data_IF_893164664038
#
_entry.id   IF_893164664038
#
_cell.length_a   1.000
_cell.length_b   1.000
_cell.length_c   1.000
_cell.angle_alpha   90.00
_cell.angle_beta   90.00
_cell.angle_gamma   90.00
#
_symmetry.space_group_name_H-M   'P 1'
#
loop_
_entity.id
_entity.type
_entity.pdbx_description
1 polymer ?
#
# COMPACT_ATOMS: atom_id res chain seq x y z
N UNK A 1 -35.20 -23.38 -0.30
CA UNK A 1 -33.76 -22.86 -0.93
C UNK A 1 -32.90 -23.26 0.19
N UNK A 2 -32.28 -24.41 0.01
CA UNK A 2 -31.32 -24.88 0.82
C UNK A 2 -30.29 -23.95 1.54
N UNK A 3 -30.06 -24.16 2.44
CA UNK A 3 -28.33 -23.20 3.38
C UNK A 3 -27.21 -23.55 3.24
N UNK A 4 -27.53 -24.94 2.46
CA UNK A 4 -26.51 -25.42 1.98
C UNK A 4 -25.70 -25.27 0.72
N UNK A 5 -26.58 -24.29 -0.32
CA UNK A 5 -26.34 -23.84 -1.08
C UNK A 5 -25.70 -22.13 -0.90
N UNK A 6 -26.00 -21.87 -0.26
CA UNK A 6 -25.72 -20.41 0.46
C UNK A 6 -24.49 -20.17 0.12
N UNK A 7 -23.91 -21.82 0.85
CA UNK A 7 -22.47 -21.41 1.42
C UNK A 7 -21.23 -21.79 0.51
N UNK A 8 -22.06 -22.13 -0.93
CA UNK A 8 -20.53 -22.48 -2.24
C UNK A 8 -20.31 -21.49 -3.09
N UNK A 9 -21.46 -20.03 -2.95
CA UNK A 9 -21.27 -19.14 -3.64
C UNK A 9 -20.54 -17.72 -3.64
N UNK A 10 -19.40 -17.93 -4.08
CA UNK A 10 -18.38 -16.81 -4.08
C UNK A 10 -18.76 -15.15 -3.85
N UNK A 11 -19.77 -15.30 -4.92
CA UNK A 11 -20.24 -13.74 -5.30
C UNK A 11 -21.50 -13.44 -4.89
N UNK A 12 -21.37 -13.32 -3.79
CA UNK A 12 -23.11 -13.19 -2.75
C UNK A 12 -22.91 -11.01 -3.05
N UNK A 13 -24.31 -10.88 -2.71
CA UNK A 13 -24.23 -9.24 -2.64
C UNK A 13 -23.60 -8.82 -1.81
N UNK A 14 -23.37 -9.52 -0.71
CA UNK A 14 -21.89 -8.73 0.62
C UNK A 14 -20.48 -8.80 -0.40
N UNK A 15 -20.04 -9.40 -1.03
CA UNK A 15 -18.90 -9.82 -1.31
C UNK A 15 -18.41 -8.91 -2.40
N UNK A 16 -20.04 -8.68 -3.14
CA UNK A 16 -19.88 -7.45 -4.46
C UNK A 16 -19.50 -5.95 -3.57
N UNK A 17 -20.30 -5.80 -2.75
CA UNK A 17 -20.45 -4.41 -1.73
C UNK A 17 -19.11 -4.15 -0.90
N UNK A 18 -18.63 -4.83 -0.61
CA UNK A 18 -17.16 -4.91 0.04
C UNK A 18 -16.03 -4.98 -1.34
N UNK A 19 -16.14 -5.84 -2.02
CA UNK A 19 -15.47 -5.13 -3.59
C UNK A 19 -15.42 -3.52 -3.81
N UNK A 20 -16.98 -3.29 -4.00
CA UNK A 20 -17.09 -1.90 -4.33
C UNK A 20 -16.69 -1.20 -3.12
N UNK A 21 -16.94 -1.17 -1.98
CA UNK A 21 -16.18 -0.41 -0.89
C UNK A 21 -14.78 -0.37 -0.92
N UNK A 22 -14.57 -1.47 -1.17
CA UNK A 22 -12.37 -1.18 -1.27
C UNK A 22 -12.12 -0.28 -2.33
N UNK A 23 -13.11 -0.48 -3.62
CA UNK A 23 -12.83 0.32 -4.43
C UNK A 23 -13.05 1.74 -4.43
N UNK A 24 -14.03 2.02 -3.97
CA UNK A 24 -14.49 3.40 -3.79
C UNK A 24 -13.42 4.62 -2.56
N UNK A 25 -12.72 3.03 -1.72
CA UNK A 25 -11.66 3.50 -0.75
C UNK A 25 -10.32 4.05 -1.60
N UNK A 26 -9.89 2.85 -2.00
CA UNK A 26 -8.40 3.07 -2.75
C UNK A 26 -8.57 4.16 -3.74
N UNK A 27 -9.39 4.42 -4.86
CA UNK A 27 -9.65 5.43 -5.71
C UNK A 27 -9.54 7.08 -4.51
N UNK A 28 -10.25 6.84 -3.60
CA UNK A 28 -10.09 8.25 -2.82
C UNK A 28 -8.95 8.02 -2.06
N UNK A 29 -7.80 7.11 -1.86
CA UNK A 29 -6.35 7.05 -1.26
C UNK A 29 -5.52 7.35 -2.48
N UNK A 30 -5.89 6.53 -3.64
CA UNK A 30 -4.71 6.86 -4.73
C UNK A 30 -4.52 8.23 -5.17
N UNK A 31 -6.30 8.96 -5.10
CA UNK A 31 -6.41 10.23 -5.68
C UNK A 31 -4.97 11.31 -4.94
N UNK A 32 -5.05 10.67 -3.71
CA UNK A 32 -3.63 11.61 -3.06
C UNK A 32 -2.29 12.29 -3.49
N UNK A 33 -1.85 10.70 -4.79
CA UNK A 33 -0.66 10.47 -4.86
C UNK A 33 0.16 11.66 -5.57
N UNK A 34 -0.75 11.75 -6.66
CA UNK A 34 -0.12 13.23 -7.21
C UNK A 34 -0.05 14.05 -6.77
N UNK A 35 -1.83 14.46 -5.78
CA UNK A 35 -2.15 15.67 -5.16
C UNK A 35 -1.47 16.36 -4.30
N UNK A 36 -1.23 15.62 -2.97
CA UNK A 36 -0.68 15.77 -1.54
C UNK A 36 0.85 16.33 -2.04
N UNK A 37 2.23 15.63 -2.40
CA UNK A 37 3.31 16.21 -3.69
C UNK A 37 3.05 17.55 -3.96
N UNK A 38 2.43 17.45 -5.06
CA UNK A 38 2.32 18.99 -5.80
C UNK A 38 1.74 20.36 -4.42
N UNK A 39 0.47 19.73 -3.70
CA UNK A 39 0.20 20.74 -2.51
C UNK A 39 0.97 21.24 -2.03
N UNK A 40 1.80 20.31 -1.01
CA UNK A 40 2.90 20.67 -0.26
C UNK A 40 4.33 21.29 -0.77
N UNK A 41 4.53 21.15 -2.01
CA UNK A 41 5.30 21.34 -3.32
C UNK A 41 5.17 22.95 -3.44
N UNK A 42 3.96 23.39 -4.58
CA UNK A 42 3.59 24.63 -4.94
C UNK A 42 2.67 25.57 -4.38
N UNK A 43 1.48 24.83 -3.45
CA UNK A 43 0.92 25.88 -2.84
C UNK A 43 1.36 26.14 -1.49
N UNK A 44 2.28 25.36 -0.32
CA UNK A 44 2.28 25.70 0.74
C UNK A 44 4.30 26.37 0.60
N UNK A 45 5.07 25.86 -0.36
CA UNK A 45 5.85 25.96 -0.51
C UNK A 45 7.29 25.59 -0.16
N UNK A 46 6.73 23.66 0.19
CA UNK A 46 7.00 22.74 1.00
C UNK A 46 9.12 22.47 -0.01
N UNK A 47 9.71 22.01 0.19
CA UNK A 47 10.90 21.58 -0.48
C UNK A 47 10.44 19.68 -0.18
N UNK A 48 11.89 18.98 -0.61
CA UNK A 48 11.29 17.91 -0.82
C UNK A 48 11.39 17.03 0.87
N UNK A 49 12.10 17.39 1.59
CA UNK A 49 12.01 16.74 3.49
C UNK A 49 10.85 17.58 3.48
N UNK A 50 10.10 18.23 3.56
CA UNK A 50 8.33 18.46 3.49
C UNK A 50 7.55 17.27 2.84
N UNK A 51 7.40 17.51 1.45
CA UNK A 51 7.03 16.32 0.71
C UNK A 51 6.82 14.94 1.08
N UNK A 52 8.45 14.49 1.58
CA UNK A 52 8.77 13.22 2.15
C UNK A 52 7.97 13.21 3.53
N UNK A 53 7.95 14.22 4.30
CA UNK A 53 7.56 14.20 5.54
C UNK A 53 6.01 13.92 5.19
N UNK A 54 5.34 14.69 4.41
CA UNK A 54 3.89 14.49 4.69
C UNK A 54 3.56 13.12 3.63
N UNK A 55 4.12 12.53 2.72
CA UNK A 55 3.11 11.64 2.08
C UNK A 55 3.86 10.12 2.81
N UNK A 56 5.01 10.28 3.89
CA UNK A 56 5.53 9.53 5.05
C UNK A 56 4.78 9.06 6.21
N UNK A 57 3.99 10.14 7.27
CA UNK A 57 3.23 10.70 8.13
C UNK A 57 2.38 9.75 8.07
N UNK A 58 1.52 8.90 7.02
CA UNK A 58 0.57 8.35 7.87
C UNK A 58 0.80 6.49 7.73
N UNK A 59 2.06 6.37 7.14
CA UNK A 59 2.87 5.20 7.36
C UNK A 59 3.40 4.68 8.60
N UNK A 60 3.71 5.85 9.11
CA UNK A 60 4.48 5.98 10.64
C UNK A 60 3.20 5.64 12.01
N UNK A 61 1.91 6.35 11.52
CA UNK A 61 0.96 6.37 12.45
C UNK A 61 0.01 4.96 12.13
N UNK A 62 -0.05 4.34 10.70
CA UNK A 62 -0.48 3.09 10.51
C UNK A 62 0.05 1.87 11.16
N UNK A 63 1.91 1.99 11.29
CA UNK A 63 2.54 1.34 11.44
C UNK A 63 2.28 0.79 13.67
N UNK A 64 2.58 2.10 13.61
CA UNK A 64 2.11 2.31 15.41
C UNK A 64 0.93 1.77 16.06
N UNK A 65 -0.03 2.24 14.93
CA UNK A 65 -1.51 1.21 15.65
C UNK A 65 -1.93 0.32 14.99
N UNK A 66 -1.11 -0.91 13.75
CA UNK A 66 -1.34 -2.04 13.20
C UNK A 66 -1.86 -3.72 15.00
N UNK A 67 -0.57 -2.86 15.90
CA UNK A 67 -0.61 -3.92 16.91
C UNK A 67 -2.45 -3.56 17.86
N UNK A 68 -2.66 -2.34 17.83
CA UNK A 68 -4.05 -2.19 18.06
C UNK A 68 -5.44 -2.64 17.84
N UNK A 69 -5.37 -2.13 16.10
CA UNK A 69 -6.22 -2.33 15.76
C UNK A 69 -6.58 -3.79 15.09
N UNK A 70 -5.79 -4.70 14.82
CA UNK A 70 -5.95 -6.02 14.88
C UNK A 70 -6.76 -6.53 16.40
N UNK A 71 -6.54 -6.96 16.95
CA UNK A 71 -7.25 -7.32 18.56
C UNK A 71 -8.40 -6.59 18.44
N UNK A 72 -8.61 -4.91 18.39
CA UNK A 72 -9.70 -3.81 18.27
C UNK A 72 -11.05 -4.99 17.63
N UNK A 73 -11.00 -5.18 16.00
CA UNK A 73 -11.61 -5.79 15.03
C UNK A 73 -12.02 -6.46 15.44
N UNK A 74 -11.20 -8.12 16.15
CA UNK A 74 -11.71 -9.30 17.39
C UNK A 74 -12.35 -9.01 18.32
N UNK A 75 -12.48 -7.74 19.06
CA UNK A 75 -13.52 -7.64 19.71
C UNK A 75 -14.82 -6.97 19.73
N UNK A 76 -14.85 -5.39 18.65
CA UNK A 76 -15.85 -4.57 18.14
C UNK A 76 -16.47 -5.28 16.77
N UNK A 77 -15.46 -6.00 15.85
CA UNK A 77 -15.76 -6.97 15.37
C UNK A 77 -15.92 -5.65 13.37
N UNK A 78 -15.75 -6.50 12.28
CA UNK A 78 -14.94 -6.12 11.17
C UNK A 78 -15.65 -4.87 10.52
N UNK A 79 -16.65 -4.35 10.53
CA UNK A 79 -18.14 -3.11 10.96
C UNK A 79 -17.27 -2.42 11.26
N UNK A 80 -17.37 -2.30 12.50
CA UNK A 80 -16.82 -1.02 13.25
C UNK A 80 -15.10 -0.41 12.99
N UNK A 81 -13.84 -1.54 12.54
CA UNK A 81 -12.76 -0.90 11.46
C UNK A 81 -13.22 -0.30 10.34
N UNK A 82 -14.41 -0.72 9.84
CA UNK A 82 -14.69 -0.44 8.30
C UNK A 82 -14.69 1.36 8.48
N UNK A 83 -15.88 1.02 9.79
CA UNK A 83 -16.38 2.60 9.62
C UNK A 83 -15.32 3.48 10.55
N UNK A 84 -14.38 3.25 11.17
CA UNK A 84 -13.88 3.32 11.63
C UNK A 84 -12.22 3.77 10.61
N UNK A 85 -11.98 3.23 9.96
CA UNK A 85 -11.18 3.43 8.71
C UNK A 85 -11.76 4.66 7.52
N UNK A 86 -13.13 4.47 6.95
CA UNK A 86 -13.71 5.17 6.41
C UNK A 86 -13.51 6.53 6.65
N UNK A 87 -14.68 6.62 7.77
CA UNK A 87 -14.49 8.28 8.92
C UNK A 87 -13.01 8.85 8.94
N UNK A 88 -11.68 7.97 9.21
CA UNK A 88 -10.42 8.38 9.29
C UNK A 88 -10.04 8.99 7.76
N UNK A 89 -10.06 8.28 7.20
CA UNK A 89 -9.51 8.97 6.07
C UNK A 89 -10.26 10.37 5.12
N UNK A 90 -11.70 9.54 5.08
CA UNK A 90 -12.50 11.20 5.22
C UNK A 90 -12.07 12.12 5.87
N UNK A 91 -12.48 12.00 7.49
CA UNK A 91 -12.04 13.26 8.24
C UNK A 91 -10.33 13.23 7.28
N UNK A 92 -9.10 13.12 7.41
CA UNK A 92 -8.29 13.22 7.16
C UNK A 92 -7.92 14.10 6.17
N UNK A 93 -8.78 13.33 4.69
CA UNK A 93 -8.98 14.52 3.23
C UNK A 93 -9.44 15.71 3.86
N UNK A 94 -10.57 15.80 4.36
CA UNK A 94 -11.27 17.33 4.77
C UNK A 94 -10.47 17.98 5.58
N UNK A 95 -9.31 17.75 6.60
CA UNK A 95 -8.60 18.56 7.57
C UNK A 95 -7.33 19.00 6.29
N UNK A 96 -7.14 18.08 5.24
CA UNK A 96 -6.09 19.19 3.78
C UNK A 96 -6.70 20.52 3.83
N UNK A 97 -8.15 20.64 3.44
CA UNK A 97 -8.99 21.44 2.81
C UNK A 97 -8.50 22.97 3.68
N UNK A 98 -8.23 23.04 4.80
CA UNK A 98 -8.05 24.62 5.17
C UNK A 98 -6.70 24.06 5.49
N UNK A 99 -5.46 23.15 5.08
CA UNK A 99 -4.07 23.26 5.63
C UNK A 99 -3.43 24.49 4.92
N UNK A 100 -2.90 25.17 5.54
CA UNK A 100 -1.83 25.76 5.27
C UNK A 100 -0.23 25.95 5.53
N UNK A 101 -0.27 25.05 6.76
CA UNK A 101 1.17 24.37 6.78
C UNK A 101 1.38 22.99 6.37
N UNK A 102 2.63 23.08 6.40
CA UNK A 102 3.29 21.66 6.18
C UNK A 102 2.94 20.30 7.54
N UNK A 103 3.09 21.33 8.79
CA UNK A 103 2.65 20.65 9.95
C UNK A 103 0.71 20.39 10.02
N UNK A 104 0.11 20.90 9.36
CA UNK A 104 -1.45 20.67 8.83
C UNK A 104 -1.81 19.51 8.24
N UNK A 105 -0.79 19.59 7.42
CA UNK A 105 -0.68 18.13 6.30
C UNK A 105 0.31 16.96 7.10
N UNK A 106 0.77 17.37 8.22
CA UNK A 106 1.52 15.97 8.47
C UNK A 106 0.54 15.63 9.35
N UNK A 107 -0.36 16.44 10.43
CA UNK A 107 -1.23 16.27 11.59
C UNK A 107 -2.23 15.34 10.65
N UNK A 108 -2.85 15.89 9.09
CA UNK A 108 -4.23 15.12 9.20
C UNK A 108 -3.46 13.84 8.37
N UNK A 109 -2.49 13.48 7.46
CA UNK A 109 -1.83 12.67 7.26
C UNK A 109 -1.77 11.21 8.37
N UNK A 110 -1.44 11.60 9.56
CA UNK A 110 -1.24 10.98 10.73
C UNK A 110 -2.11 10.23 10.64
N UNK A 111 -3.89 10.83 10.63
CA UNK A 111 -5.55 10.76 10.85
C UNK A 111 -5.32 9.67 9.78
N UNK A 112 -5.12 10.01 8.81
CA UNK A 112 -5.24 8.80 7.58
C UNK A 112 -4.64 7.64 7.54
N UNK A 113 -3.12 7.47 8.20
CA UNK A 113 -2.79 6.19 8.69
C UNK A 113 -3.60 5.18 9.88
N UNK A 114 -4.00 6.08 10.97
CA UNK A 114 -5.00 5.61 11.53
C UNK A 114 -6.04 4.83 10.67
N UNK A 115 -7.12 5.40 10.10
CA UNK A 115 -8.05 5.21 9.09
C UNK A 115 -7.73 4.10 8.15
N UNK A 116 -6.69 4.18 7.58
CA UNK A 116 -5.95 3.38 6.44
C UNK A 116 -5.71 1.91 7.07
N UNK A 117 -5.19 2.08 8.58
CA UNK A 117 -4.84 0.55 9.47
C UNK A 117 -6.56 -0.09 9.52
N UNK A 118 -6.67 0.39 10.23
CA UNK A 118 -8.16 0.10 10.55
C UNK A 118 -9.11 -0.56 9.02
N UNK A 119 -9.13 0.15 7.89
CA UNK A 119 -9.64 -0.22 7.15
C UNK A 119 -9.29 -1.64 6.10
N UNK A 120 -8.07 -1.40 5.80
CA UNK A 120 -7.32 -2.20 5.41
C UNK A 120 -7.58 -3.86 6.20
N UNK A 121 -7.40 -4.02 7.67
CA UNK A 121 -7.55 -4.99 8.77
C UNK A 121 -8.99 -5.28 8.63
N UNK A 122 -10.00 -4.46 8.28
CA UNK A 122 -11.44 -4.11 8.70
C UNK A 122 -11.88 -5.16 7.10
N UNK A 123 -11.07 -4.59 6.18
CA UNK A 123 -11.91 -5.26 4.29
C UNK A 123 -11.10 -6.61 3.97
N UNK A 124 -10.07 -6.32 4.49
CA UNK A 124 -9.42 -7.89 4.34
C UNK A 124 -10.00 -9.30 5.47
N UNK A 125 -10.53 -9.00 6.28
CA UNK A 125 -10.88 -9.96 7.50
C UNK A 125 -12.41 -10.27 6.92
N UNK A 126 -13.36 -8.98 6.66
CA UNK A 126 -14.44 -9.30 6.39
C UNK A 126 -14.78 -10.02 4.88
N UNK A 127 -13.60 -9.50 3.91
CA UNK A 127 -13.75 -10.36 2.37
C UNK A 127 -13.41 -11.81 2.84
N UNK A 128 -12.65 -11.84 3.66
CA UNK A 128 -11.80 -13.80 3.92
C UNK A 128 -13.04 -14.19 4.98
N UNK A 129 -14.12 -13.41 5.83
CA UNK A 129 -15.48 -13.77 6.18
C UNK A 129 -16.49 -14.58 5.67
N UNK A 130 -16.77 -13.41 4.84
CA UNK A 130 -17.67 -14.11 3.51
C UNK A 130 -17.30 -15.43 2.60
N UNK A 131 -16.13 -15.88 2.89
CA UNK A 131 -15.68 -17.03 1.63
C UNK A 131 -15.65 -18.29 2.02
N UNK A 132 -16.15 -19.39 1.24
CA UNK A 132 -15.97 -20.98 1.96
C UNK A 132 -14.10 -20.88 2.26
N UNK A 133 -13.60 -21.75 2.70
CA UNK A 133 -12.50 -22.19 3.60
C UNK A 133 -11.35 -21.99 1.88
N UNK A 134 -12.17 -23.34 1.15
CA UNK A 134 -11.62 -23.53 -0.24
C UNK A 134 -11.54 -22.40 -1.45
N UNK A 135 -11.98 -21.24 -1.10
CA UNK A 135 -11.93 -20.29 -1.61
C UNK A 135 -11.49 -18.72 -1.47
N UNK A 136 -11.23 -18.80 -0.39
CA UNK A 136 -10.19 -17.60 0.34
C UNK A 136 -9.41 -17.17 -0.68
N UNK A 137 -8.68 -18.41 -1.66
CA UNK A 137 -7.31 -17.45 -2.40
C UNK A 137 -7.85 -16.68 -3.71
N UNK A 138 -9.14 -17.15 -3.87
CA UNK A 138 -9.51 -16.30 -4.99
C UNK A 138 -10.44 -15.24 -4.65
N UNK A 139 -10.93 -14.89 -3.23
CA UNK A 139 -11.61 -13.87 -2.81
C UNK A 139 -10.46 -13.06 -2.38
N UNK A 140 -9.19 -13.09 -2.22
CA UNK A 140 -8.10 -12.64 -1.92
C UNK A 140 -7.73 -12.18 -3.51
N UNK A 141 -7.47 -12.92 -4.43
CA UNK A 141 -7.40 -11.76 -5.67
C UNK A 141 -8.48 -11.06 -6.38
N UNK A 142 -9.84 -11.36 -5.85
CA UNK A 142 -10.77 -10.00 -6.61
C UNK A 142 -10.16 -8.83 -5.57
N UNK A 143 -10.21 -9.31 -4.20
CA UNK A 143 -9.81 -7.75 -3.37
C UNK A 143 -8.50 -7.24 -4.17
N UNK A 144 -7.56 -7.87 -4.37
CA UNK A 144 -6.54 -6.89 -5.10
C UNK A 144 -7.10 -6.97 -6.03
N UNK A 145 -7.49 -6.94 -7.15
CA UNK A 145 -8.06 -6.41 -7.99
C UNK A 145 -8.90 -5.11 -7.85
N UNK A 146 -9.53 -5.34 -7.04
CA UNK A 146 -10.21 -3.93 -6.41
C UNK A 146 -9.31 -2.69 -6.07
N UNK A 147 -8.46 -3.00 -5.22
CA UNK A 147 -7.49 -2.33 -4.69
C UNK A 147 -6.17 -1.55 -5.43
N UNK A 148 -5.91 -2.54 -6.74
CA UNK A 148 -5.06 -1.94 -7.57
C UNK A 148 -5.77 -1.05 -8.72
N UNK A 149 -7.08 -1.42 -9.06
CA UNK A 149 -8.33 -0.62 -9.98
C UNK A 149 -8.20 0.32 -9.25
N UNK A 150 -8.53 0.90 -8.03
CA UNK A 150 -8.49 1.91 -7.45
C UNK A 150 -7.65 2.87 -7.07
N UNK A 151 -6.35 1.93 -7.41
CA UNK A 151 -4.87 3.03 -7.12
C UNK A 151 -4.74 2.92 -8.58
N UNK A 152 -5.08 2.25 -9.67
CA UNK A 152 -4.97 3.10 -11.16
C UNK A 152 -5.80 4.34 -11.58
N UNK A 153 -6.93 4.16 -10.94
CA UNK A 153 -8.31 5.10 -11.08
C UNK A 153 -7.90 6.76 -10.56
N UNK A 154 -7.66 6.29 -9.01
CA UNK A 154 -7.55 7.41 -8.11
C UNK A 154 -6.64 8.75 -8.52
N UNK A 155 -5.44 8.30 -8.90
CA UNK A 155 -4.59 9.31 -9.16
C UNK A 155 -4.36 10.20 -10.53
N UNK A 156 -5.00 9.53 -11.47
CA UNK A 156 -6.23 10.18 -13.04
C UNK A 156 -6.80 10.86 -12.17
N UNK A 157 -7.80 10.55 -11.47
CA UNK A 157 -8.75 11.33 -10.55
C UNK A 157 -8.31 12.70 -10.00
N UNK A 158 -7.12 12.20 -9.40
CA UNK A 158 -6.48 13.42 -8.10
C UNK A 158 -6.24 14.68 -9.22
N UNK A 159 -5.62 13.99 -10.05
CA UNK A 159 -4.90 15.20 -11.13
C UNK A 159 -5.84 16.27 -11.75
N UNK A 160 -6.76 15.21 -12.35
CA UNK A 160 -7.73 15.60 -13.26
C UNK A 160 -8.49 17.25 -11.86
N UNK A 161 -8.83 16.68 -10.99
CA UNK A 161 -9.60 17.49 -10.15
C UNK A 161 -8.71 18.89 -10.03
N UNK A 162 -7.11 18.51 -9.23
CA UNK A 162 -6.62 19.64 -9.10
C UNK A 162 -6.15 20.21 -10.12
N UNK A 163 -6.36 20.20 -11.69
CA UNK A 163 -5.90 20.60 -12.72
C UNK A 163 -7.29 21.67 -12.74
N UNK A 164 -8.26 21.26 -13.14
CA UNK A 164 -9.64 21.66 -13.10
C UNK A 164 -10.28 22.87 -12.10
N UNK A 165 -10.25 22.17 -11.08
CA UNK A 165 -10.53 22.60 -9.67
C UNK A 165 -9.86 23.05 -9.06
N UNK A 166 -8.49 22.79 -8.70
CA UNK A 166 -7.33 23.03 -7.50
C UNK A 166 -7.74 21.97 -6.54
N UNK A 167 -6.40 21.90 -5.46
CA UNK A 167 -6.45 21.19 -4.40
C UNK A 167 -7.58 20.59 -3.51
N UNK A 168 -8.61 21.65 -3.40
CA UNK A 168 -9.47 21.76 -2.04
C UNK A 168 -10.23 20.87 -2.77
N UNK A 169 -10.85 20.93 -3.92
CA UNK A 169 -11.86 20.53 -4.65
C UNK A 169 -11.26 18.68 -4.91
N UNK A 170 -10.39 18.48 -5.12
CA UNK A 170 -9.97 17.59 -4.96
C UNK A 170 -9.81 16.32 -3.79
N UNK A 171 -9.35 17.47 -2.59
CA UNK A 171 -9.40 16.69 -1.23
C UNK A 171 -10.92 16.64 -0.86
N UNK A 172 -11.71 17.54 -1.11
CA UNK A 172 -13.46 17.18 -0.85
C UNK A 172 -14.25 16.09 -1.68
N UNK A 173 -13.47 15.65 -3.10
CA UNK A 173 -14.17 14.53 -3.61
C UNK A 173 -13.47 13.48 -3.15
N UNK A 174 -12.51 13.50 -2.64
CA UNK A 174 -11.65 12.28 -2.37
C UNK A 174 -12.13 11.78 -1.23
N UNK A 175 -12.31 13.14 -0.34
CA UNK A 175 -13.43 12.42 1.05
C UNK A 175 -14.58 12.05 1.08
N UNK A 176 -15.46 12.40 0.01
CA UNK A 176 -16.70 11.64 0.05
C UNK A 176 -16.34 10.44 -0.58
N UNK A 177 -15.73 10.12 -1.65
CA UNK A 177 -15.61 8.63 -2.04
C UNK A 177 -15.18 8.00 -1.23
N UNK A 178 -14.58 8.21 0.06
CA UNK A 178 -13.83 7.97 1.27
C UNK A 178 -15.19 7.48 2.36
N UNK A 179 -16.13 7.88 2.08
CA UNK A 179 -17.07 7.49 3.02
C UNK A 179 -18.13 6.91 2.03
N UNK A 180 -18.31 6.51 0.63
CA UNK A 180 -19.20 5.16 -0.25
C UNK A 180 -18.79 4.31 0.92
N UNK A 181 -17.98 3.76 1.20
CA UNK A 181 -17.77 2.38 2.14
C UNK A 181 -19.04 2.25 3.30
N UNK A 182 -19.36 3.53 3.57
CA UNK A 182 -19.96 3.41 5.05
C UNK A 182 -21.53 3.31 3.97
N UNK A 183 -22.27 3.80 3.49
CA UNK A 183 -23.40 3.41 2.90
C UNK A 183 -23.38 1.77 2.27
N UNK A 184 -22.24 1.57 1.78
CA UNK A 184 -22.04 0.06 1.44
C UNK A 184 -22.46 -1.13 1.89
N UNK A 185 -21.35 -0.48 3.35
CA UNK A 185 -21.27 -1.37 4.31
C UNK A 185 -22.72 -1.70 5.18
N UNK A 186 -23.38 -0.75 5.23
CA UNK A 186 -24.63 -0.13 6.34
C UNK A 186 -25.09 -0.97 5.49
N UNK A 187 -25.96 -1.33 4.09
CA UNK A 187 -26.71 -2.40 4.04
C UNK A 187 -26.39 -3.58 4.13
N UNK A 188 -25.35 -4.32 5.14
CA UNK A 188 -24.98 -5.60 5.06
C UNK A 188 -24.99 -5.95 6.43
N UNK A 189 -25.83 -6.76 7.43
CA UNK A 189 -25.92 -6.62 8.69
C UNK A 189 -24.01 -7.67 8.98
N UNK A 190 -24.38 -7.06 10.08
CA UNK A 190 -22.61 -7.40 10.73
C UNK A 190 -22.83 -8.78 11.27
N UNK A 191 -22.13 -9.49 11.24
CA UNK A 191 -22.37 -11.33 12.42
C UNK A 191 -21.61 -10.81 13.49
N UNK A 192 -22.55 -11.03 14.81
CA UNK A 192 -22.20 -10.93 16.14
C UNK A 192 -20.47 -11.73 16.03
N UNK A 193 -19.72 -11.29 16.92
CA UNK A 193 -18.25 -11.78 16.82
C UNK A 193 -17.80 -11.86 18.41
N UNK A 194 -18.14 -13.11 18.89
CA UNK A 194 -17.76 -13.41 20.43
C UNK A 194 -16.15 -12.48 20.50
N UNK A 195 -15.84 -12.05 21.50
CA UNK A 195 -14.71 -11.35 21.87
C UNK A 195 -13.58 -12.52 21.97
N UNK A 196 -12.60 -12.70 21.45
CA UNK A 196 -11.64 -13.84 21.52
C UNK A 196 -10.80 -13.24 23.12
N UNK A 197 -10.77 -14.09 24.02
CA UNK A 197 -9.69 -13.69 25.32
C UNK A 197 -8.02 -13.40 24.84
N UNK A 198 -8.22 -12.41 24.02
CA UNK A 198 -7.02 -11.82 23.57
C UNK A 198 -6.12 -10.63 24.26
N UNK A 199 -4.90 -10.48 24.64
CA UNK A 199 -4.52 -8.97 24.85
C UNK A 199 -4.89 -8.12 23.81
N UNK A 200 -4.85 -7.06 24.07
CA UNK A 200 -5.46 -6.02 23.39
C UNK A 200 -3.63 -5.66 22.50
N UNK A 201 -2.85 -5.94 22.92
CA UNK A 201 -1.67 -5.26 22.62
C UNK A 201 -0.21 -6.51 22.49
N UNK A 202 -0.03 -6.63 21.47
CA UNK A 202 1.54 -7.65 21.18
C UNK A 202 2.31 -6.54 20.74
N UNK A 203 3.57 -5.92 20.73
CA UNK A 203 4.60 -5.15 20.89
C UNK A 203 5.53 -6.26 20.41
N UNK A 204 6.02 -7.05 20.66
CA UNK A 204 6.80 -8.58 20.32
C UNK A 204 6.85 -8.88 18.58
N UNK A 205 7.46 -8.39 17.72
CA UNK A 205 7.80 -8.63 16.31
C UNK A 205 7.98 -10.61 16.81
N UNK A 206 7.06 -10.87 15.36
CA UNK A 206 7.55 -12.68 15.64
C UNK A 206 8.26 -12.97 14.84
N UNK A 207 9.44 -13.96 15.37
CA UNK A 207 10.77 -14.64 14.63
C UNK A 207 10.70 -14.60 13.31
N UNK A 208 9.64 -15.24 12.74
CA UNK A 208 9.57 -15.94 11.41
C UNK A 208 9.06 -14.53 10.56
N UNK A 209 8.77 -13.83 10.88
CA UNK A 209 8.59 -12.24 10.03
C UNK A 209 10.22 -11.25 10.04
N UNK A 210 11.10 -11.53 10.65
CA UNK A 210 11.97 -10.46 11.00
C UNK A 210 12.92 -10.51 9.84
N UNK A 211 13.18 -11.62 9.11
CA UNK A 211 14.14 -11.44 7.75
C UNK A 211 13.43 -11.39 6.40
N UNK A 212 12.02 -11.81 6.51
CA UNK A 212 10.97 -11.28 5.68
C UNK A 212 11.00 -9.56 5.24
N UNK A 213 10.63 -9.33 6.66
CA UNK A 213 9.98 -8.24 7.13
C UNK A 213 11.01 -7.28 6.71
N UNK A 214 12.02 -7.70 7.10
CA UNK A 214 13.73 -6.55 6.95
C UNK A 214 14.18 -6.15 5.24
N UNK A 215 13.92 -7.57 4.62
CA UNK A 215 13.60 -7.71 3.41
C UNK A 215 12.70 -6.77 2.52
N UNK A 216 11.36 -6.68 3.32
CA UNK A 216 10.60 -5.83 2.42
C UNK A 216 10.80 -4.44 2.87
N UNK A 217 11.49 -4.27 3.75
CA UNK A 217 11.11 -2.59 4.31
C UNK A 217 12.24 -2.03 3.46
N UNK A 218 13.51 -2.96 3.11
CA UNK A 218 14.76 -2.31 2.43
C UNK A 218 13.91 -1.78 1.02
N UNK A 219 13.56 -3.18 0.08
CA UNK A 219 13.15 -3.41 -0.81
C UNK A 219 11.76 -2.23 -1.37
N UNK A 220 10.90 -1.96 -0.40
CA UNK A 220 10.13 -0.82 -0.19
C UNK A 220 10.33 0.63 -0.38
N UNK A 221 11.52 0.74 0.17
CA UNK A 221 12.07 1.79 0.04
C UNK A 221 12.08 2.63 -1.38
N UNK A 222 12.34 2.28 -2.32
CA UNK A 222 12.60 2.04 -3.59
C UNK A 222 10.57 2.60 -4.04
N UNK A 223 10.18 1.95 -3.87
CA UNK A 223 8.62 2.01 -4.38
C UNK A 223 8.06 3.14 -3.18
N UNK A 224 8.26 3.68 -2.26
CA UNK A 224 8.12 4.53 -1.11
C UNK A 224 8.56 6.05 -1.70
N UNK A 225 9.52 5.76 -2.46
CA UNK A 225 10.20 7.08 -3.40
C UNK A 225 9.21 7.32 -4.42
N UNK A 226 8.64 6.37 -5.31
CA UNK A 226 7.95 6.15 -6.08
C UNK A 226 6.65 7.19 -5.85
N UNK A 227 6.12 6.71 -5.17
CA UNK A 227 5.17 7.22 -4.35
C UNK A 227 4.82 8.87 -4.41
N UNK A 228 5.80 8.97 -3.66
CA UNK A 228 6.80 10.31 -2.94
C UNK A 228 6.46 11.26 -4.06
N UNK A 229 7.85 10.90 -5.11
CA UNK A 229 7.93 11.87 -5.92
C UNK A 229 7.89 11.75 -7.27
N UNK A 230 7.22 10.55 -7.68
CA UNK A 230 6.89 10.25 -9.53
C UNK A 230 6.02 11.26 -10.17
N UNK A 231 4.98 11.45 -9.31
CA UNK A 231 3.79 12.87 -9.72
C UNK A 231 4.60 14.44 -10.48
N UNK A 232 5.38 14.01 -9.02
CA UNK A 232 6.43 15.97 -9.54
C UNK A 232 7.67 15.76 -10.42
N UNK A 233 8.45 14.20 -10.33
CA UNK A 233 9.46 13.86 -11.49
C UNK A 233 8.94 13.93 -13.00
N UNK A 234 7.94 13.36 -13.08
CA UNK A 234 6.99 12.99 -14.31
C UNK A 234 6.91 14.56 -14.86
N UNK A 235 5.94 15.25 -14.24
CA UNK A 235 5.83 16.96 -14.48
C UNK A 235 6.62 17.57 -14.97
N UNK A 236 7.88 17.45 -14.40
CA UNK A 236 9.31 17.98 -14.76
C UNK A 236 10.08 17.30 -15.74
N UNK A 237 9.51 16.29 -15.98
CA UNK A 237 10.07 15.34 -17.55
C UNK A 237 9.27 15.74 -18.75
N UNK A 238 8.09 16.55 -18.46
CA UNK A 238 6.97 17.02 -19.29
C UNK A 238 5.70 15.78 -19.37
N UNK A 239 6.11 14.76 -19.03
CA UNK A 239 4.90 13.45 -19.03
C UNK A 239 3.71 14.34 -19.08
N UNK A 240 2.66 14.35 -20.22
CA UNK A 240 1.82 15.08 -20.33
C UNK A 240 0.73 14.73 -18.93
N UNK A 241 0.53 13.86 -18.38
CA UNK A 241 -0.40 13.37 -17.14
C UNK A 241 0.36 12.73 -16.35
N UNK A 242 0.71 12.70 -15.34
CA UNK A 242 1.29 12.40 -14.24
C UNK A 242 0.51 11.20 -13.58
N UNK A 243 -1.37 11.23 -13.49
CA UNK A 243 -1.72 10.63 -13.29
C UNK A 243 -1.67 8.93 -13.98
N UNK A 244 -1.28 9.06 -15.27
CA UNK A 244 -1.42 8.19 -16.52
C UNK A 244 -0.14 7.13 -16.05
N UNK A 245 1.15 7.81 -15.53
CA UNK A 245 2.03 6.79 -15.10
C UNK A 245 1.58 5.68 -13.50
N UNK A 246 1.23 6.38 -12.48
CA UNK A 246 0.05 5.78 -11.87
C UNK A 246 -0.39 4.20 -12.31
N UNK A 247 -1.73 4.56 -12.83
CA UNK A 247 -2.36 3.91 -14.03
C UNK A 247 -1.25 2.88 -14.77
N UNK A 248 -0.33 3.19 -15.67
CA UNK A 248 0.09 2.51 -16.05
C UNK A 248 1.47 1.08 -14.84
N UNK A 249 1.71 2.03 -13.75
CA UNK A 249 1.82 0.94 -12.85
C UNK A 249 1.67 0.02 -12.84
N UNK A 250 -0.01 0.42 -11.99
CA UNK A 250 -0.83 -0.64 -11.51
C UNK A 250 -1.53 -1.40 -12.71
N UNK A 251 -1.67 -1.49 -13.91
CA UNK A 251 -1.67 -2.01 -14.93
C UNK A 251 -1.12 -3.14 -15.58
N UNK A 252 -0.22 -2.77 -15.21
CA UNK A 252 1.44 -3.71 -15.49
C UNK A 252 1.51 -4.50 -14.34
N UNK A 253 0.99 -4.41 -12.80
CA UNK A 253 1.11 -4.78 -11.73
C UNK A 253 -0.56 -5.80 -11.89
N UNK A 254 -1.52 -5.88 -12.09
CA UNK A 254 -2.27 -6.35 -12.40
C UNK A 254 -2.13 -7.49 -13.28
N UNK A 255 -2.06 -7.52 -14.49
CA UNK A 255 -1.41 -8.16 -15.66
C UNK A 255 -0.78 -9.10 -15.62
N UNK A 256 0.61 -8.82 -14.93
CA UNK A 256 1.86 -9.55 -14.60
C UNK A 256 1.99 -10.51 -13.48
N UNK A 257 0.85 -9.95 -12.49
CA UNK A 257 0.46 -11.01 -11.83
C UNK A 257 -1.17 -12.23 -12.22
N UNK A 258 -1.52 -11.73 -12.93
CA UNK A 258 -2.67 -12.24 -13.42
C UNK A 258 -1.97 -13.36 -14.62
N UNK A 259 -0.89 -13.04 -15.41
CA UNK A 259 0.27 -14.14 -16.40
C UNK A 259 0.89 -14.81 -15.77
N UNK A 260 1.51 -14.34 -14.36
CA UNK A 260 2.67 -14.88 -13.50
C UNK A 260 2.18 -15.39 -12.61
N UNK A 261 1.16 -15.83 -11.99
CA UNK A 261 0.31 -15.95 -10.94
C UNK A 261 0.85 -17.35 -10.30
N UNK A 262 1.83 -18.21 -11.08
CA UNK A 262 2.66 -19.70 -10.32
C UNK A 262 3.99 -19.27 -10.46
N UNK A 263 4.62 -17.88 -11.31
CA UNK A 263 6.10 -17.60 -11.56
C UNK A 263 6.61 -17.95 -9.35
N UNK A 264 6.18 -17.09 -8.54
CA UNK A 264 6.71 -17.39 -7.11
C UNK A 264 6.84 -18.99 -6.79
N UNK A 265 5.72 -19.81 -7.51
CA UNK A 265 5.66 -20.97 -6.54
C UNK A 265 6.79 -21.71 -7.37
N UNK A 266 7.16 -21.51 -8.77
CA UNK A 266 7.73 -22.03 -9.63
C UNK A 266 9.51 -21.92 -9.23
N UNK A 267 9.61 -20.76 -8.71
CA UNK A 267 11.43 -20.29 -9.11
C UNK A 267 11.62 -19.73 -7.05
N UNK A 268 10.61 -20.24 -6.41
CA UNK A 268 10.90 -20.36 -5.10
C UNK A 268 11.10 -18.11 -4.46
N UNK A 269 10.62 -18.55 -3.47
CA UNK A 269 10.45 -17.42 -2.88
C UNK A 269 11.81 -16.11 -2.96
N UNK A 270 13.26 -17.18 -2.95
CA UNK A 270 14.22 -16.23 -2.36
C UNK A 270 14.64 -16.08 -4.47
N UNK A 271 14.33 -16.29 -4.89
CA UNK A 271 14.95 -16.15 -7.00
C UNK A 271 13.73 -15.05 -7.25
N UNK A 272 12.50 -15.40 -6.73
CA UNK A 272 11.59 -14.67 -6.63
C UNK A 272 12.11 -13.25 -6.00
N UNK A 273 12.37 -13.17 -5.21
CA UNK A 273 12.71 -11.88 -4.43
C UNK A 273 13.96 -10.49 -5.32
N UNK A 274 14.97 -11.97 -5.74
CA UNK A 274 16.36 -11.26 -6.36
C UNK A 274 15.71 -10.35 -7.78
N UNK A 275 14.84 -11.34 -8.46
CA UNK A 275 14.12 -10.25 -9.62
C UNK A 275 13.68 -9.47 -9.28
N UNK A 276 12.51 -9.54 -8.26
CA UNK A 276 12.00 -8.66 -8.27
C UNK A 276 12.63 -7.24 -7.83
N UNK A 277 13.84 -7.00 -6.78
CA UNK A 277 14.90 -6.37 -6.39
C UNK A 277 15.66 -5.63 -7.71
N UNK A 278 16.08 -6.79 -8.38
CA UNK A 278 17.20 -6.52 -10.00
C UNK A 278 15.97 -5.35 -11.03
N UNK A 279 15.02 -6.09 -10.79
CA UNK A 279 13.96 -5.21 -11.73
C UNK A 279 13.89 -3.92 -11.49
N UNK A 280 13.39 -4.03 -9.95
CA UNK A 280 13.46 -2.44 -9.06
C UNK A 280 14.30 -1.62 -9.39
N UNK A 281 15.27 -2.33 -8.86
CA UNK A 281 16.54 -1.15 -9.61
C UNK A 281 16.78 -0.65 -10.55
N UNK A 282 17.09 -1.23 -11.73
CA UNK A 282 16.71 -1.36 -12.94
C UNK A 282 15.82 -0.13 -13.56
N UNK A 283 14.63 -0.27 -13.04
CA UNK A 283 13.65 0.43 -13.51
C UNK A 283 13.87 1.93 -12.92
N UNK A 284 14.48 2.09 -11.42
CA UNK A 284 14.72 3.04 -10.62
C UNK A 284 15.79 3.58 -11.32
N UNK A 285 16.87 3.05 -11.89
CA UNK A 285 18.15 3.90 -12.05
C UNK A 285 18.03 4.20 -14.24
N UNK A 286 16.98 3.64 -14.56
CA UNK A 286 16.23 4.32 -15.71
C UNK A 286 15.99 5.36 -15.79
N UNK A 287 14.61 5.47 -14.80
CA UNK A 287 14.21 6.98 -14.27
C UNK A 287 14.91 8.01 -13.97
N UNK A 288 16.40 7.14 -13.33
CA UNK A 288 17.45 8.73 -12.47
C UNK A 288 18.03 9.02 -13.88
N UNK A 289 18.58 8.21 -14.72
CA UNK A 289 19.59 8.20 -15.69
C UNK A 289 18.98 8.57 -16.80
N UNK A 290 17.62 8.39 -17.51
CA UNK A 290 16.79 8.85 -18.74
C UNK A 290 16.29 9.66 -18.31
N UNK A 291 16.28 10.95 -18.06
CA UNK A 291 15.67 12.22 -17.88
C UNK A 291 14.74 12.75 -18.87
N UNK A 292 13.97 11.96 -19.79
CA UNK A 292 12.47 12.52 -20.15
C UNK A 292 11.24 11.61 -20.45
N UNK A 293 10.31 12.21 -21.09
CA UNK A 293 9.36 11.36 -20.94
C UNK A 293 8.99 9.77 -21.04
N UNK A 294 10.21 9.72 -22.67
CA UNK A 294 10.11 8.19 -22.57
C UNK A 294 10.90 7.02 -21.09
N UNK A 295 12.26 7.74 -20.67
CA UNK A 295 12.82 7.01 -19.74
C UNK A 295 11.74 7.22 -18.26
N UNK A 296 10.98 7.93 -18.31
CA UNK A 296 10.01 7.78 -16.85
C UNK A 296 8.83 6.46 -17.39
N UNK A 297 8.80 6.07 -18.86
CA UNK A 297 7.96 5.27 -18.86
C UNK A 297 8.52 4.33 -19.21
N UNK A 298 9.69 3.76 -20.16
CA UNK A 298 9.87 2.80 -19.61
C UNK A 298 10.74 2.55 -17.91
N UNK A 299 11.55 3.18 -17.76
CA UNK A 299 11.59 2.87 -16.01
C UNK A 299 10.35 1.91 -15.00
N UNK A 300 9.49 2.98 -15.18
CA UNK A 300 7.96 2.62 -14.85
C UNK A 300 7.94 1.37 -15.47
N UNK A 301 7.78 0.86 -16.72
CA UNK A 301 7.31 -0.44 -16.74
C UNK A 301 8.03 -1.57 -16.00
N UNK A 302 9.54 -1.22 -16.11
CA UNK A 302 10.49 -2.34 -15.46
C UNK A 302 10.34 -2.31 -14.10
N UNK A 303 10.04 -1.23 -13.53
CA UNK A 303 9.69 -1.43 -12.02
C UNK A 303 8.52 -1.73 -11.38
N UNK A 304 7.99 -1.65 -12.38
CA UNK A 304 6.42 -1.98 -11.65
C UNK A 304 6.25 -3.66 -12.20
N UNK A 305 6.87 -4.43 -12.76
CA UNK A 305 7.39 -5.95 -13.05
C UNK A 305 8.10 -6.39 -11.61
N UNK A 306 9.12 -5.78 -11.52
CA UNK A 306 9.75 -5.87 -10.04
C UNK A 306 9.18 -5.83 -9.23
N UNK A 307 7.92 -4.98 -8.56
CA UNK A 307 7.52 -4.68 -7.56
C UNK A 307 6.00 -5.98 -7.41
N UNK A 308 5.76 -6.66 -8.83
CA UNK A 308 4.94 -7.98 -8.80
C UNK A 308 4.40 -8.78 -7.46
N UNK A 309 6.12 -9.13 -7.35
CA UNK A 309 6.11 -10.16 -6.64
C UNK A 309 6.63 -10.63 -5.71
N UNK A 310 7.11 -9.33 -5.21
CA UNK A 310 7.75 -8.55 -3.72
C UNK A 310 7.38 -9.22 -2.45
N UNK A 311 6.09 -8.89 -2.20
CA UNK A 311 5.17 -8.88 -1.12
C UNK A 311 4.66 -10.75 -1.46
N UNK A 312 4.06 -11.06 -2.25
CA UNK A 312 3.72 -12.65 -2.09
C UNK A 312 4.84 -13.50 -2.11
N UNK A 313 6.11 -13.00 -2.39
CA UNK A 313 7.31 -14.25 -2.09
C UNK A 313 7.70 -14.07 -0.85
N UNK A 314 7.85 -13.06 -0.59
CA UNK A 314 7.78 -12.91 1.68
C UNK A 314 6.78 -13.28 2.36
N UNK A 315 6.05 -12.70 2.05
CA UNK A 315 4.47 -13.08 2.26
C UNK A 315 4.45 -14.74 2.84
N UNK A 316 5.00 -15.47 1.55
CA UNK A 316 4.61 -16.93 1.99
C UNK A 316 5.87 -17.18 2.70
N UNK A 317 6.91 -16.60 2.65
CA UNK A 317 7.89 -17.45 3.29
C UNK A 317 7.28 -17.71 4.96
N UNK A 318 6.98 -16.16 5.43
CA UNK A 318 6.30 -15.94 6.82
C UNK A 318 5.21 -16.82 7.21
N UNK A 319 4.90 -17.07 6.00
CA UNK A 319 3.28 -18.12 6.62
C UNK A 319 3.35 -19.36 6.54
N UNK A 320 4.64 -19.90 5.72
CA UNK A 320 5.08 -21.14 5.60
C UNK A 320 5.98 -21.17 7.27
N UNK A 321 6.58 -20.06 7.81
CA UNK A 321 7.71 -20.47 8.77
C UNK A 321 7.21 -20.48 10.04
N UNK A 322 5.73 -19.41 10.07
CA UNK A 322 5.49 -19.70 11.42
C UNK A 322 4.11 -20.62 11.94
N UNK A 323 4.19 -21.44 13.24
CA UNK A 323 3.42 -21.98 13.35
C UNK A 323 1.67 -21.65 13.11
N UNK A 324 0.96 -22.46 12.96
CA UNK A 324 -0.25 -22.14 13.07
C UNK A 324 -1.12 -21.82 14.02
N UNK A 325 -0.83 -21.50 15.03
CA UNK A 325 -1.25 -21.04 16.69
C UNK A 325 -0.41 -19.42 16.71
N UNK A 326 0.34 -19.16 15.45
CA UNK A 326 1.05 -17.71 15.92
C UNK A 326 1.06 -16.92 14.44
N UNK A 327 0.61 -17.83 13.33
CA UNK A 327 -0.11 -17.37 11.74
C UNK A 327 -0.24 -15.92 12.05
N UNK A 328 -0.93 -15.85 12.52
CA UNK A 328 -1.66 -14.05 12.66
C UNK A 328 -0.69 -13.41 13.31
N UNK A 329 0.11 -13.77 14.24
CA UNK A 329 0.95 -12.61 14.69
C UNK A 329 2.13 -12.49 14.37
N UNK A 330 2.60 -13.17 13.24
CA UNK A 330 3.67 -13.35 12.27
C UNK A 330 3.37 -12.25 10.67
N UNK A 331 2.31 -12.66 10.63
CA UNK A 331 1.74 -11.74 9.45
C UNK A 331 0.93 -10.49 9.83
N UNK A 332 1.12 -10.01 11.03
CA UNK A 332 1.05 -8.74 11.56
C UNK A 332 2.14 -8.35 11.71
N UNK A 333 3.21 -8.88 12.60
CA UNK A 333 4.48 -8.60 12.50
C UNK A 333 5.50 -7.81 10.89
N UNK A 334 5.09 -8.94 9.54
CA UNK A 334 5.46 -8.40 8.68
C UNK A 334 4.97 -7.22 8.39
N UNK A 335 3.23 -6.96 7.89
CA UNK A 335 2.86 -6.04 7.89
C UNK A 335 3.15 -4.68 8.38
N UNK A 336 3.95 -4.85 9.66
CA UNK A 336 4.29 -3.56 10.38
C UNK A 336 5.97 -3.17 9.36
N UNK A 337 6.46 -4.34 8.84
CA UNK A 337 7.42 -3.58 8.19
C UNK A 337 7.32 -2.78 6.72
N UNK A 338 5.89 -3.51 6.47
CA UNK A 338 5.15 -2.09 5.14
C UNK A 338 5.02 -1.08 5.42
N UNK A 339 4.49 -0.69 6.62
CA UNK A 339 3.89 0.62 7.14
C UNK A 339 5.27 1.24 7.50
N UNK A 340 6.23 0.68 8.29
CA UNK A 340 7.89 1.65 8.23
C UNK A 340 8.64 1.94 7.17
N UNK A 341 7.92 0.87 5.80
CA UNK A 341 8.86 1.29 4.99
C UNK A 341 7.86 2.74 4.17
N UNK A 342 6.34 2.46 4.09
CA UNK A 342 5.82 4.13 3.96
C UNK A 342 6.15 5.12 4.61
N UNK A 343 6.80 4.92 5.56
CA UNK A 343 6.81 5.82 6.96
C UNK A 343 8.13 6.46 6.74
N UNK A 344 9.07 5.91 7.06
CA UNK A 344 10.79 6.58 6.03
C UNK A 344 11.36 6.30 4.99
N UNK A 345 10.54 5.57 4.13
CA UNK A 345 11.34 5.75 2.84
C UNK A 345 10.62 7.01 2.26
N UNK A 346 9.78 7.67 1.93
CA UNK A 346 9.42 8.87 1.97
C UNK A 346 10.47 10.17 2.26
N UNK A 347 10.54 10.06 3.65
CA UNK A 347 11.35 10.99 4.27
C UNK A 347 13.03 10.98 3.97
N UNK A 348 13.68 9.46 3.90
CA UNK A 348 15.22 9.50 3.36
C UNK A 348 15.11 10.14 1.47
N UNK A 349 14.13 9.85 0.90
CA UNK A 349 14.51 9.82 -0.44
C UNK A 349 14.14 11.59 -0.92
N UNK A 350 12.99 12.11 0.21
CA UNK A 350 13.18 13.59 0.20
C UNK A 350 14.13 14.64 1.23
N UNK A 351 15.08 13.52 2.17
CA UNK A 351 16.50 14.02 2.46
C UNK A 351 17.04 13.88 1.33
N UNK A 352 17.75 12.94 0.50
CA UNK A 352 18.49 12.55 -0.64
C UNK A 352 17.86 13.63 -1.67
N UNK A 353 16.84 14.17 -2.40
CA UNK A 353 16.73 14.92 -2.90
C UNK A 353 16.38 16.45 -2.92
N UNK A 354 16.53 16.94 -1.40
CA UNK A 354 17.02 18.20 -1.45
C UNK A 354 18.68 18.83 -0.84
N UNK A 355 19.10 17.43 -0.85
CA UNK A 355 20.84 17.43 -1.54
C UNK A 355 21.14 17.29 -2.30
N UNK A 356 20.40 16.78 -3.56
CA UNK A 356 21.03 16.65 -4.93
C UNK A 356 19.57 17.17 -5.78
N UNK A 357 18.62 16.21 -6.41
CA UNK A 357 17.90 16.84 -7.36
C UNK A 357 16.80 15.16 -7.15
N UNK A 358 15.41 15.68 -7.95
CA UNK A 358 14.84 14.16 -8.07
C UNK A 358 15.41 13.12 -8.66
N UNK A 359 15.95 12.86 -9.84
CA UNK A 359 17.28 12.01 -10.47
C UNK A 359 17.99 11.30 -9.23
N UNK A 360 18.32 11.90 -8.80
CA UNK A 360 19.01 11.72 -7.27
C UNK A 360 18.32 10.84 -6.17
N UNK A 361 17.50 11.03 -6.07
CA UNK A 361 16.70 10.37 -5.10
C UNK A 361 15.70 9.12 -5.98
N UNK A 362 15.79 9.14 -7.18
CA UNK A 362 15.91 7.90 -7.93
C UNK A 362 16.92 6.73 -7.83
N UNK A 363 17.87 7.81 -8.06
CA UNK A 363 19.10 6.95 -7.87
C UNK A 363 19.56 6.28 -6.55
N UNK A 364 19.16 7.16 -5.52
CA UNK A 364 19.27 6.15 -4.23
C UNK A 364 18.11 5.16 -3.94
N UNK A 365 16.95 5.29 -4.78
CA UNK A 365 16.25 4.26 -5.04
C UNK A 365 16.42 2.88 -5.32
N UNK A 366 17.26 3.28 -6.59
CA UNK A 366 17.86 1.75 -7.25
C UNK A 366 19.21 1.56 -6.42
N UNK A 367 19.93 2.45 -5.52
CA UNK A 367 20.82 1.78 -4.72
C UNK A 367 20.12 0.67 -3.67
N UNK A 368 18.98 1.31 -2.97
CA UNK A 368 18.46 0.32 -1.72
C UNK A 368 17.62 -1.11 -2.32
N UNK A 369 17.36 -0.78 -3.61
CA UNK A 369 16.83 -1.54 -4.12
C UNK A 369 17.85 -3.16 -4.57
N UNK A 370 19.12 -2.32 -5.07
CA UNK A 370 20.15 -3.01 -5.04
C UNK A 370 20.89 -3.61 -4.05
N UNK A 371 21.03 -2.95 -3.04
CA UNK A 371 21.57 -3.58 -1.96
C UNK A 371 20.30 -4.98 -1.69
N UNK A 372 19.13 -4.60 -1.75
CA UNK A 372 17.85 -5.72 -0.99
C UNK A 372 18.74 -6.98 -2.20
N UNK A 373 18.55 -6.95 -3.21
CA UNK A 373 18.92 -7.94 -3.77
C UNK A 373 20.37 -8.61 -3.57
N UNK A 374 21.24 -7.68 -3.62
CA UNK A 374 22.46 -8.45 -2.28
C UNK A 374 22.19 -8.85 -1.36
N UNK A 375 21.57 -8.61 -0.16
CA UNK A 375 21.37 -9.50 1.09
C UNK A 375 20.20 -10.17 0.52
N UNK A 376 19.61 -10.31 0.03
CA UNK A 376 18.54 -11.41 -0.41
C UNK A 376 19.06 -12.78 -0.11
N UNK A 377 20.41 -13.51 -0.87
CA UNK A 377 21.18 -14.50 -0.23
C UNK A 377 21.21 -14.67 1.65
N UNK A 378 22.00 -13.60 1.41
CA UNK A 378 22.46 -13.54 2.96
C UNK A 378 21.73 -13.79 4.32
N UNK A 379 20.84 -12.80 3.64
CA UNK A 379 19.88 -12.45 4.36
C UNK A 379 18.36 -13.78 4.48
N UNK A 380 18.08 -13.89 3.87
CA UNK A 380 16.62 -15.08 3.41
C UNK A 380 17.66 -16.76 3.59
N UNK A 381 18.48 -16.70 3.09
CA UNK A 381 19.38 -18.51 2.99
C UNK A 381 18.93 -19.11 4.82
N UNK A 382 18.28 -19.80 4.70
CA UNK A 382 18.50 -20.54 6.62
C UNK A 382 19.99 -20.74 6.54
N UNK A 383 20.37 -20.17 8.18
CA UNK A 383 21.44 -20.35 8.63
C UNK A 383 21.96 -21.83 8.70
N UNK A 384 22.31 -22.33 7.93
CA UNK A 384 23.02 -23.60 7.72
C UNK A 384 23.47 -24.31 9.37
N UNK A 385 22.33 -25.66 9.59
CA UNK A 385 22.01 -26.24 10.21
C UNK A 385 24.27 -26.41 10.38
N UNK A 386 25.19 -25.98 11.45
CA UNK A 386 26.05 -26.38 11.69
C UNK A 386 26.02 -27.99 12.20
N UNK A 387 25.97 -29.17 11.71
CA UNK A 387 25.86 -30.48 12.53
C UNK A 387 26.60 -30.51 13.74
#
# INVERSE_FOLDING_TARGET
>A
MDESEVGARLFTRRFLLLCAASLAYFVALGSTWPVVPAFVEHDLGGGAVAVGLSVGAFGFSAALLRPVIGPLGDRKGRRFLLVLGSVGVSTSLLLLVPATSVAMVVAARLVLGMGEAAFFIGITSAIQDQCPPDRRGEATSYFTVTLYLGLAIGPALGERLMETSGADRAFVVAALLGLVPLMLIGAAPGRPVEPPDVPLLRWRLHRAALRPGLMLFIGLMAYSGFLAFMALHAAEMGVASTGTVFALFATIVVSVRLLGARLPDRLGALTTTRLSMGFTSAGMLVISLWTDPTGVVVGVVVMAIGQCFLFPALFTMVVETAPDSARSHAIGSFSMSFDLAMAIGPLLVGAVVALTDRPGGFFFCAVMAALAFALTGPILRPSGTIQ
#
